data_IF_805795888199
#
_entry.id   IF_805795888199
#
_cell.length_a   1.000
_cell.length_b   1.000
_cell.length_c   1.000
_cell.angle_alpha   90.00
_cell.angle_beta   90.00
_cell.angle_gamma   90.00
#
_symmetry.space_group_name_H-M   'P 1'
#
loop_
_entity.id
_entity.type
_entity.pdbx_description
1 polymer ?
#
# COMPACT_ATOMS: atom_id res chain seq x y z
N UNK A 1 -21.26 -0.43 -66.65
CA UNK A 1 -21.62 0.80 -66.31
C UNK A 1 -22.01 0.33 -65.33
N UNK A 2 -21.05 1.58 -64.68
CA UNK A 2 -21.65 1.98 -62.97
C UNK A 2 -21.39 0.55 -61.92
N UNK A 3 -20.31 0.56 -60.94
CA UNK A 3 -19.63 1.82 -60.49
C UNK A 3 -19.42 1.25 -59.19
N UNK A 4 -17.81 1.35 -58.75
CA UNK A 4 -17.45 2.06 -57.65
C UNK A 4 -17.02 0.94 -56.38
N UNK A 5 -16.52 0.32 -55.89
CA UNK A 5 -15.86 -0.16 -54.51
C UNK A 5 -15.69 1.10 -53.72
N UNK A 6 -16.38 1.23 -52.66
CA UNK A 6 -15.65 1.79 -51.86
C UNK A 6 -15.89 1.30 -50.17
N UNK A 7 -14.69 0.90 -49.81
CA UNK A 7 -14.31 0.41 -48.98
C UNK A 7 -14.63 1.74 -48.07
N UNK A 8 -15.06 1.91 -46.63
CA UNK A 8 -15.01 2.82 -45.29
C UNK A 8 -14.61 1.75 -44.16
N UNK A 9 -13.36 2.09 -44.12
CA UNK A 9 -12.74 1.34 -41.97
C UNK A 9 -13.56 2.41 -41.08
N UNK A 10 -14.99 1.29 -40.42
CA UNK A 10 -14.66 2.06 -39.32
C UNK A 10 -13.40 1.48 -38.46
N UNK A 11 -13.49 3.03 -37.88
CA UNK A 11 -12.06 3.20 -36.82
C UNK A 11 -12.93 2.49 -35.43
N UNK A 12 -11.83 1.73 -35.14
CA UNK A 12 -11.55 1.21 -34.02
C UNK A 12 -10.91 2.10 -32.90
N UNK A 13 -12.10 2.63 -32.04
CA UNK A 13 -11.52 3.78 -31.43
C UNK A 13 -11.11 2.96 -30.17
N UNK A 14 -10.27 2.32 -30.03
CA UNK A 14 -8.57 1.81 -29.69
C UNK A 14 -8.71 2.92 -28.00
N UNK A 15 -9.54 2.52 -27.07
CA UNK A 15 -9.07 3.56 -25.57
C UNK A 15 -7.90 2.98 -25.43
N UNK A 16 -7.02 3.62 -25.31
CA UNK A 16 -5.64 3.68 -25.11
C UNK A 16 -5.93 4.42 -23.53
N UNK A 17 -6.05 2.96 -23.02
CA UNK A 17 -5.56 3.81 -21.49
C UNK A 17 -4.82 4.03 -21.07
N UNK A 18 -4.37 5.61 -21.00
CA UNK A 18 -3.32 6.17 -21.12
C UNK A 18 -2.33 5.52 -19.89
N UNK A 19 -2.23 4.70 -19.28
CA UNK A 19 -0.79 4.40 -18.85
C UNK A 19 0.13 5.33 -18.64
N UNK A 20 0.52 6.15 -17.89
CA UNK A 20 1.42 6.79 -17.87
C UNK A 20 3.10 6.27 -17.66
N UNK A 21 3.72 5.99 -18.70
CA UNK A 21 5.16 5.42 -18.93
C UNK A 21 5.93 6.43 -19.16
N UNK A 22 6.71 6.04 -17.63
CA UNK A 22 7.96 7.26 -17.60
C UNK A 22 8.88 6.32 -17.60
N UNK A 23 9.88 6.83 -18.61
CA UNK A 23 11.61 6.44 -18.55
C UNK A 23 12.36 7.16 -17.61
N UNK A 24 12.72 6.13 -16.44
CA UNK A 24 14.11 6.27 -15.59
C UNK A 24 14.97 5.86 -15.76
N UNK A 25 16.45 6.63 -15.36
CA UNK A 25 17.45 5.67 -14.75
C UNK A 25 17.65 5.36 -13.70
N UNK A 26 18.18 4.99 -13.18
CA UNK A 26 19.21 4.22 -11.92
C UNK A 26 20.20 3.47 -12.22
N UNK A 27 21.76 3.81 -11.87
CA UNK A 27 22.99 3.42 -11.70
C UNK A 27 23.38 3.35 -12.95
N UNK A 28 22.81 3.65 -14.26
CA UNK A 28 23.14 4.09 -15.73
C UNK A 28 22.58 3.11 -16.38
N UNK A 29 21.11 2.66 -15.69
CA UNK A 29 20.61 1.64 -16.69
C UNK A 29 18.97 2.12 -16.86
N UNK A 30 18.53 1.74 -17.99
CA UNK A 30 16.95 2.22 -18.24
C UNK A 30 16.11 1.19 -17.76
N UNK A 31 15.08 1.84 -17.43
CA UNK A 31 14.18 1.18 -16.83
C UNK A 31 13.07 2.14 -17.29
N UNK A 32 11.48 1.58 -17.07
CA UNK A 32 10.51 2.13 -17.70
C UNK A 32 9.48 1.68 -15.90
N UNK A 33 8.67 3.13 -15.69
CA UNK A 33 7.69 2.97 -14.56
C UNK A 33 6.52 3.23 -15.47
N UNK A 34 5.53 2.28 -15.14
CA UNK A 34 4.00 2.72 -15.64
C UNK A 34 3.13 2.09 -14.81
N UNK A 35 2.32 3.11 -14.67
CA UNK A 35 1.21 3.31 -13.85
C UNK A 35 -0.05 2.49 -14.40
N UNK A 36 -0.44 1.69 -13.39
CA UNK A 36 -1.38 0.86 -13.77
C UNK A 36 -2.84 0.80 -12.89
N UNK A 37 -3.69 0.92 -13.56
CA UNK A 37 -5.37 0.89 -12.64
C UNK A 37 -5.84 -0.63 -12.68
N UNK A 38 -6.24 -1.71 -11.66
CA UNK A 38 -6.91 -2.48 -11.69
C UNK A 38 -8.00 -2.13 -10.97
N UNK A 39 -9.06 -2.24 -11.81
CA UNK A 39 -10.22 -2.52 -11.18
C UNK A 39 -10.83 -3.93 -10.92
N UNK A 40 -10.08 -4.08 -9.54
CA UNK A 40 -10.24 -5.49 -9.11
C UNK A 40 -11.77 -6.33 -8.70
N UNK A 41 -12.38 -5.47 -8.55
CA UNK A 41 -13.88 -5.60 -8.08
C UNK A 41 -14.62 -4.46 -7.82
N UNK A 42 -15.76 -4.84 -7.91
CA UNK A 42 -17.53 -3.51 -8.14
C UNK A 42 -17.01 -1.92 -7.72
N UNK A 43 -16.56 -2.56 -6.39
CA UNK A 43 -16.41 -1.23 -5.01
C UNK A 43 -15.06 -1.26 -4.05
N UNK A 44 -13.80 -1.89 -5.41
CA UNK A 44 -12.72 -1.44 -5.18
C UNK A 44 -11.30 -0.90 -6.12
N UNK A 45 -11.12 0.05 -5.86
CA UNK A 45 -10.03 1.31 -7.38
C UNK A 45 -8.73 0.61 -6.48
N UNK A 46 -7.85 0.20 -7.31
CA UNK A 46 -6.55 0.29 -6.95
C UNK A 46 -5.51 0.38 -8.56
N UNK A 47 -4.58 1.09 -7.91
CA UNK A 47 -3.84 2.26 -8.65
C UNK A 47 -2.24 1.48 -8.13
N UNK A 48 -1.58 1.20 -9.27
CA UNK A 48 -0.08 0.44 -8.85
C UNK A 48 0.66 1.15 -9.80
N UNK A 49 1.90 1.49 -9.62
CA UNK A 49 3.32 1.82 -10.10
C UNK A 49 4.09 0.65 -10.16
N UNK A 50 4.52 0.31 -11.22
CA UNK A 50 4.86 -0.79 -11.73
C UNK A 50 6.59 -0.65 -12.71
N UNK A 51 7.51 -1.60 -11.80
CA UNK A 51 9.05 -1.30 -12.86
C UNK A 51 9.26 -2.24 -13.55
N UNK A 52 10.06 -1.96 -14.81
CA UNK A 52 10.24 -2.61 -15.88
C UNK A 52 11.46 -2.05 -16.53
N UNK A 53 12.37 -3.48 -16.83
CA UNK A 53 13.43 -3.68 -17.75
C UNK A 53 13.17 -4.70 -18.81
N UNK A 54 13.21 -4.02 -20.29
CA UNK A 54 13.48 -4.74 -21.36
C UNK A 54 12.09 -5.97 -21.44
N UNK A 55 10.93 -5.01 -21.21
CA UNK A 55 10.04 -5.62 -20.86
C UNK A 55 9.33 -6.34 -20.04
N UNK A 56 10.64 -7.19 -19.14
CA UNK A 56 10.38 -7.80 -17.97
C UNK A 56 9.43 -6.53 -16.93
N UNK A 57 8.64 -7.40 -16.08
CA UNK A 57 8.28 -6.95 -14.67
C UNK A 57 9.25 -6.81 -13.25
N UNK A 58 9.50 -5.86 -12.90
CA UNK A 58 10.59 -6.33 -11.68
C UNK A 58 10.02 -6.23 -10.42
N UNK A 59 9.19 -5.17 -10.43
CA UNK A 59 8.56 -4.83 -8.75
C UNK A 59 7.50 -4.24 -9.53
N UNK A 60 6.20 -4.47 -8.24
CA UNK A 60 4.65 -3.47 -8.30
C UNK A 60 4.86 -2.97 -7.15
N UNK A 61 3.86 -1.65 -6.74
CA UNK A 61 4.12 -0.78 -5.63
C UNK A 61 2.49 -0.20 -5.57
N UNK A 62 1.81 -0.50 -4.67
CA UNK A 62 0.77 0.13 -4.46
C UNK A 62 0.72 1.92 -3.85
N UNK A 63 0.05 2.31 -4.93
CA UNK A 63 0.36 4.31 -4.65
C UNK A 63 -1.51 4.65 -4.51
N UNK A 64 -2.35 3.43 -4.58
CA UNK A 64 -3.60 3.88 -3.94
C UNK A 64 -4.17 2.47 -4.10
N UNK A 65 -4.87 2.57 -3.42
CA UNK A 65 -6.36 1.55 -3.19
C UNK A 65 -7.33 2.14 -2.13
N UNK A 66 -8.58 1.69 -2.73
CA UNK A 66 -9.70 1.76 -1.47
C UNK A 66 -10.60 0.54 -1.79
N UNK A 67 -10.94 0.45 0.01
CA UNK A 67 -12.13 -0.92 -0.57
C UNK A 67 -12.95 -0.08 0.57
N UNK A 68 -14.43 -1.67 0.71
CA UNK A 68 -15.41 -0.89 1.79
C UNK A 68 -16.90 -0.20 0.85
N UNK A 69 -17.80 0.16 1.94
CA UNK A 69 -18.65 1.35 1.05
C UNK A 69 -19.14 2.32 2.63
N UNK A 70 -20.79 2.65 2.30
CA UNK A 70 -21.02 3.91 2.88
C UNK A 70 -20.64 3.81 4.68
N UNK A 71 -20.32 2.48 5.16
CA UNK A 71 -20.50 2.25 6.50
C UNK A 71 -18.66 1.91 6.83
N UNK A 72 -18.08 1.48 5.85
CA UNK A 72 -16.31 1.03 6.40
C UNK A 72 -15.98 1.74 4.84
N UNK A 73 -14.61 1.92 5.37
CA UNK A 73 -13.61 2.25 3.85
C UNK A 73 -11.97 2.02 4.82
N UNK A 74 -11.49 1.88 3.67
CA UNK A 74 -10.01 1.03 4.15
C UNK A 74 -9.01 1.99 2.96
N UNK A 75 -8.07 2.11 3.49
CA UNK A 75 -7.31 2.82 2.02
C UNK A 75 -5.75 2.14 2.64
N UNK A 76 -4.93 1.89 1.38
CA UNK A 76 -3.74 1.96 0.97
C UNK A 76 -3.42 3.13 0.39
N UNK A 77 -2.30 4.00 0.90
CA UNK A 77 -1.90 4.95 -0.04
C UNK A 77 -0.05 4.86 -0.23
N UNK A 78 -0.11 4.83 -1.21
CA UNK A 78 1.90 4.61 -1.48
C UNK A 78 2.19 6.24 -2.27
N UNK A 79 3.62 5.86 -2.17
CA UNK A 79 4.21 6.93 -3.04
C UNK A 79 5.70 6.07 -3.04
N UNK A 80 6.72 6.51 -4.13
CA UNK A 80 7.79 5.89 -4.01
C UNK A 80 9.09 7.13 -4.31
N UNK A 81 10.02 6.99 -4.15
CA UNK A 81 11.28 8.08 -4.30
C UNK A 81 12.42 6.64 -4.79
N UNK A 82 12.93 7.72 -5.97
CA UNK A 82 14.59 7.55 -6.68
C UNK A 82 15.11 8.44 -6.10
N UNK A 83 16.36 7.86 -5.00
CA UNK A 83 17.76 8.43 -4.67
C UNK A 83 18.47 7.62 -5.08
N UNK A 84 19.77 8.56 -5.37
CA UNK A 84 20.55 7.51 -5.85
C UNK A 84 20.87 5.87 -6.71
N UNK A 85 21.17 5.20 -6.27
CA UNK A 85 20.94 3.58 -6.60
C UNK A 85 19.69 2.93 -6.63
N UNK A 86 18.83 3.52 -5.51
CA UNK A 86 17.70 3.19 -4.67
C UNK A 86 16.35 3.39 -4.99
N UNK A 87 15.31 2.36 -4.98
CA UNK A 87 14.05 3.24 -4.97
C UNK A 87 13.33 2.29 -3.42
N UNK A 88 12.77 3.66 -3.22
CA UNK A 88 12.57 3.62 -1.66
C UNK A 88 10.49 3.68 -2.04
N UNK A 89 9.92 2.98 -1.29
CA UNK A 89 8.43 2.93 -1.27
C UNK A 89 8.11 2.80 0.04
N UNK A 90 7.08 3.81 0.29
CA UNK A 90 6.18 4.04 1.59
C UNK A 90 5.03 3.60 0.70
N UNK A 91 4.23 2.80 1.95
CA UNK A 91 3.11 2.24 2.22
C UNK A 91 2.35 3.48 3.66
N UNK A 92 1.03 3.38 3.17
CA UNK A 92 -0.03 3.98 4.95
C UNK A 92 -0.93 3.62 4.48
N UNK A 93 -1.38 2.58 5.54
CA UNK A 93 -2.77 2.02 5.72
C UNK A 93 -4.07 3.01 6.72
N UNK A 94 -4.70 3.64 6.58
CA UNK A 94 -5.65 3.85 6.95
C UNK A 94 -7.51 3.40 7.14
N UNK A 95 -8.27 3.10 7.76
CA UNK A 95 -9.52 2.46 7.97
C UNK A 95 -10.54 3.25 8.54
N UNK A 96 -11.83 3.76 8.66
CA UNK A 96 -12.80 3.93 8.86
C UNK A 96 -14.13 3.40 9.33
N UNK A 97 -15.15 3.02 10.23
CA UNK A 97 -15.68 2.30 10.45
C UNK A 97 -16.65 2.94 10.84
N UNK A 98 -17.91 3.33 10.63
CA UNK A 98 -19.36 3.73 11.77
C UNK A 98 -19.24 2.80 12.83
N UNK A 99 -19.31 1.33 12.97
CA UNK A 99 -19.40 0.25 14.37
C UNK A 99 -18.58 0.40 15.02
N UNK A 100 -16.74 0.56 14.45
CA UNK A 100 -15.72 0.51 15.01
C UNK A 100 -15.23 -0.99 15.12
N UNK A 101 -15.56 -2.06 14.65
CA UNK A 101 -15.43 -3.37 14.42
C UNK A 101 -14.47 -3.69 13.70
N UNK A 102 -14.27 -2.91 12.42
CA UNK A 102 -13.53 -3.19 10.78
C UNK A 102 -12.60 -1.89 10.86
N UNK A 103 -12.15 -1.36 11.79
CA UNK A 103 -11.29 -0.26 11.86
C UNK A 103 -9.76 -0.25 11.88
N UNK A 104 -9.37 -1.61 10.65
CA UNK A 104 -8.19 -2.13 10.19
C UNK A 104 -8.15 -1.96 9.16
N UNK A 105 -7.53 -2.02 8.31
CA UNK A 105 -5.59 -1.87 8.52
C UNK A 105 -5.54 -0.69 9.11
N UNK A 106 -4.49 -0.34 9.91
CA UNK A 106 -4.04 0.87 10.23
C UNK A 106 -2.28 0.64 10.69
N UNK A 107 -1.17 1.52 9.78
CA UNK A 107 0.24 0.97 9.44
C UNK A 107 0.61 1.92 8.54
N UNK A 108 1.94 1.42 8.58
CA UNK A 108 3.04 2.32 7.46
C UNK A 108 4.36 1.13 7.20
N UNK A 109 4.51 1.27 6.14
CA UNK A 109 5.48 0.27 5.64
C UNK A 109 6.33 1.24 4.61
N UNK A 110 7.76 1.03 4.30
CA UNK A 110 8.60 1.08 3.73
C UNK A 110 9.91 0.24 3.24
N UNK A 111 9.94 0.23 2.21
CA UNK A 111 10.94 -0.89 1.67
C UNK A 111 12.03 -0.03 0.73
N UNK A 112 12.98 -0.77 0.65
CA UNK A 112 14.25 0.13 0.00
C UNK A 112 14.73 -1.24 -0.55
N UNK A 113 14.78 -0.72 -2.24
CA UNK A 113 15.49 -1.66 -3.42
C UNK A 113 16.93 -0.83 -3.90
N UNK A 114 17.94 -1.64 -3.97
CA UNK A 114 18.96 -1.14 -4.74
C UNK A 114 19.38 -1.63 -6.40
N UNK A 115 19.46 -0.28 -6.84
CA UNK A 115 19.62 -1.43 -8.10
C UNK A 115 21.49 -1.06 -8.46
N UNK A 116 21.87 -2.37 -9.15
CA UNK A 116 23.39 -2.84 -8.87
C UNK A 116 23.81 -2.38 -10.56
N UNK A 117 24.97 -2.01 -10.77
CA UNK A 117 25.04 -1.63 -12.36
C UNK A 117 25.30 -2.63 -13.66
N UNK A 118 24.50 -3.93 -13.19
CA UNK A 118 23.85 -4.88 -13.99
C UNK A 118 22.61 -3.99 -13.97
N UNK A 119 22.24 -3.28 -13.50
CA UNK A 119 20.48 -3.20 -13.19
C UNK A 119 19.70 -4.31 -12.57
N UNK A 120 20.36 -4.99 -11.79
CA UNK A 120 19.80 -6.04 -10.88
C UNK A 120 18.57 -5.53 -9.78
N UNK A 121 17.95 -5.13 -9.63
CA UNK A 121 17.24 -4.77 -8.49
C UNK A 121 17.21 -5.61 -6.96
N UNK A 122 17.48 -5.40 -6.11
CA UNK A 122 17.48 -6.34 -4.70
C UNK A 122 16.94 -5.30 -3.50
N UNK A 123 16.35 -6.26 -2.87
CA UNK A 123 15.22 -5.69 -1.49
C UNK A 123 16.84 -5.51 -0.71
N UNK A 124 17.00 -4.32 0.06
CA UNK A 124 17.80 -4.48 0.98
C UNK A 124 17.14 -3.92 2.23
N UNK A 125 16.17 -3.69 2.73
CA UNK A 125 15.33 -3.41 3.92
C UNK A 125 13.90 -3.02 3.35
N UNK A 126 13.33 -4.19 4.34
CA UNK A 126 11.55 -3.98 4.43
C UNK A 126 11.26 -3.65 6.16
N UNK A 127 10.68 -2.45 6.55
CA UNK A 127 10.26 -2.12 7.54
C UNK A 127 9.09 -2.03 7.60
N UNK A 128 7.85 -2.19 9.01
CA UNK A 128 6.72 -1.90 8.71
C UNK A 128 6.22 -1.69 10.00
N UNK A 129 5.52 -0.79 10.68
CA UNK A 129 4.47 -1.25 11.87
C UNK A 129 2.95 -1.14 11.55
N UNK A 130 2.35 -1.92 11.66
CA UNK A 130 0.71 -2.07 11.41
C UNK A 130 -0.03 -2.60 12.32
N UNK A 131 -1.16 -2.33 12.55
CA UNK A 131 -2.09 -2.71 13.44
C UNK A 131 -3.54 -3.20 12.75
N UNK A 132 -4.02 -4.63 12.60
CA UNK A 132 -4.48 -5.56 11.68
C UNK A 132 -5.07 -6.55 12.02
N UNK A 133 -6.22 -7.10 11.56
CA UNK A 133 -6.73 -8.23 12.57
C UNK A 133 -6.00 -9.43 12.34
N UNK A 134 -6.33 -10.96 13.31
CA UNK A 134 -6.00 -11.89 12.80
C UNK A 134 -7.77 -12.46 12.62
N UNK A 135 -8.15 -12.40 13.72
CA UNK A 135 -9.60 -13.13 13.68
C UNK A 135 -10.31 -12.06 13.17
N UNK A 136 -12.24 -12.63 13.12
CA UNK A 136 -13.44 -11.80 13.24
C UNK A 136 -13.53 -10.91 14.31
N UNK A 137 -13.82 -9.54 14.23
CA UNK A 137 -13.74 -8.70 15.48
C UNK A 137 -14.89 -9.19 16.01
N UNK A 138 -16.09 -9.69 14.97
CA UNK A 138 -17.20 -9.76 15.95
C UNK A 138 -17.09 -11.30 17.21
N UNK A 139 -16.24 -12.17 16.67
CA UNK A 139 -15.77 -13.52 18.07
C UNK A 139 -14.54 -12.44 18.94
N UNK A 140 -13.42 -11.97 18.54
CA UNK A 140 -12.97 -11.49 19.24
C UNK A 140 -12.38 -10.09 19.29
N UNK A 141 -11.72 -9.57 20.24
CA UNK A 141 -11.48 -7.85 20.07
C UNK A 141 -10.13 -8.14 20.33
N UNK A 142 -9.70 -7.23 19.16
CA UNK A 142 -8.34 -6.90 18.29
C UNK A 142 -7.49 -6.16 19.56
N UNK A 143 -8.14 -5.30 20.13
CA UNK A 143 -7.39 -4.83 20.77
C UNK A 143 -7.41 -5.05 22.40
N UNK A 144 -8.26 -6.07 23.06
CA UNK A 144 -8.32 -6.98 23.75
C UNK A 144 -7.24 -8.13 24.27
N UNK A 145 -6.53 -8.11 22.67
CA UNK A 145 -5.88 -9.78 22.96
C UNK A 145 -4.77 -9.46 22.75
N UNK A 146 -4.26 -8.98 21.29
CA UNK A 146 -3.42 -8.78 20.73
C UNK A 146 -2.75 -7.11 20.19
N UNK A 147 -3.52 -6.57 19.95
CA UNK A 147 -2.96 -5.00 19.81
C UNK A 147 -2.45 -4.57 20.53
N UNK A 148 -3.46 -4.64 21.76
CA UNK A 148 -2.76 -3.92 23.34
C UNK A 148 -1.62 -4.12 23.06
N UNK A 149 -0.94 -5.07 23.64
CA UNK A 149 0.38 -5.44 23.58
C UNK A 149 1.82 -4.80 22.62
N UNK A 150 1.07 -4.12 21.79
CA UNK A 150 1.79 -3.35 20.72
C UNK A 150 2.25 -1.96 21.46
N UNK A 151 1.43 -1.63 22.25
CA UNK A 151 1.70 -0.34 23.14
C UNK A 151 1.85 -1.15 24.68
N UNK A 152 1.34 -1.78 25.24
CA UNK A 152 1.78 -2.32 26.81
C UNK A 152 2.33 -3.39 26.48
N UNK A 153 3.60 -3.65 27.56
CA UNK A 153 4.68 -4.97 27.98
C UNK A 153 3.25 -5.87 28.46
N UNK A 154 3.32 -7.21 27.86
CA UNK A 154 3.11 -8.30 28.19
C UNK A 154 3.44 -8.35 29.37
N UNK A 155 2.57 -9.22 30.42
CA UNK A 155 3.06 -9.64 31.70
C UNK A 155 3.22 -11.09 31.68
N UNK A 156 2.37 -11.49 31.21
CA UNK A 156 2.24 -13.36 31.04
C UNK A 156 2.95 -14.18 29.79
N UNK A 157 3.65 -15.46 29.60
CA UNK A 157 3.69 -16.27 28.68
C UNK A 157 3.01 -16.18 27.71
N UNK A 158 1.49 -16.38 28.09
CA UNK A 158 0.58 -16.13 27.24
C UNK A 158 0.39 -15.34 26.59
N UNK A 159 0.54 -13.36 27.03
CA UNK A 159 0.47 -12.67 26.09
C UNK A 159 1.47 -12.07 25.50
N UNK A 160 2.68 -12.69 26.06
CA UNK A 160 4.35 -12.49 25.02
C UNK A 160 4.08 -13.55 23.90
N UNK A 161 3.29 -14.65 24.04
CA UNK A 161 3.03 -15.25 23.32
C UNK A 161 2.20 -15.00 21.83
N UNK A 162 0.88 -14.28 21.89
CA UNK A 162 -0.08 -13.72 21.69
C UNK A 162 0.98 -12.43 20.94
N UNK A 163 0.99 -11.21 21.44
CA UNK A 163 2.23 -10.30 21.07
C UNK A 163 3.21 -11.39 19.56
N UNK A 164 4.21 -12.08 19.92
CA UNK A 164 5.16 -12.94 19.14
C UNK A 164 3.95 -13.33 17.56
N UNK A 165 3.06 -14.28 18.07
CA UNK A 165 2.70 -14.60 16.91
C UNK A 165 1.75 -13.79 15.94
N UNK A 166 1.08 -12.38 16.57
CA UNK A 166 0.92 -11.03 15.80
C UNK A 166 2.12 -10.59 15.11
N UNK A 167 2.92 -10.21 15.28
CA UNK A 167 3.82 -10.16 14.87
C UNK A 167 4.64 -10.39 13.56
N UNK A 168 4.60 -12.14 14.31
CA UNK A 168 4.94 -12.77 12.53
C UNK A 168 4.09 -13.02 11.67
N UNK A 169 2.71 -13.07 11.53
CA UNK A 169 1.46 -12.88 10.94
C UNK A 169 2.38 -11.34 10.07
N UNK A 170 2.06 -10.58 11.05
CA UNK A 170 2.44 -9.18 9.72
C UNK A 170 3.03 -8.81 8.82
N UNK A 171 4.57 -9.34 9.65
CA UNK A 171 5.80 -9.56 8.71
C UNK A 171 5.68 -10.37 8.08
N UNK A 172 4.76 -11.43 7.59
CA UNK A 172 4.83 -12.47 6.87
C UNK A 172 4.18 -11.93 5.30
N UNK A 173 2.63 -11.13 6.19
CA UNK A 173 1.39 -10.83 5.32
C UNK A 173 2.28 -9.60 4.48
N UNK A 174 2.94 -8.90 5.77
CA UNK A 174 2.84 -7.07 4.88
C UNK A 174 4.62 -7.03 4.39
N UNK A 175 4.80 -8.53 4.32
CA UNK A 175 6.61 -8.53 3.86
C UNK A 175 7.79 -7.72 4.37
N UNK A 176 7.61 -7.59 5.58
CA UNK A 176 8.56 -7.08 6.22
C UNK A 176 8.98 -7.39 7.74
N UNK A 177 9.80 -6.34 8.21
CA UNK A 177 10.28 -6.81 9.54
C UNK A 177 9.35 -5.83 10.46
N UNK A 178 8.92 -5.90 10.99
CA UNK A 178 8.20 -5.44 12.12
C UNK A 178 8.68 -4.58 13.46
N UNK A 179 8.54 -3.21 13.71
CA UNK A 179 9.35 -2.53 14.58
C UNK A 179 8.60 -1.78 15.51
N UNK A 180 9.41 -1.42 16.83
CA UNK A 180 8.54 -1.01 18.33
C UNK A 180 9.47 0.27 18.30
N UNK A 181 8.79 0.78 19.42
CA UNK A 181 9.33 1.76 20.26
C UNK A 181 10.05 2.88 19.20
N UNK A 182 11.46 3.41 19.22
CA UNK A 182 11.60 4.43 18.71
C UNK A 182 11.90 4.37 17.22
N UNK A 183 12.02 2.93 16.43
CA UNK A 183 11.83 2.97 15.31
C UNK A 183 10.84 2.75 14.49
N UNK A 184 9.78 2.41 15.45
CA UNK A 184 8.24 2.73 14.75
C UNK A 184 7.96 3.87 15.00
N UNK A 185 8.28 5.06 16.06
CA UNK A 185 7.63 6.43 15.71
C UNK A 185 8.32 7.52 14.73
N UNK A 186 10.25 6.82 14.54
CA UNK A 186 10.83 7.16 13.26
C UNK A 186 9.80 6.97 11.64
N UNK A 187 9.55 5.53 11.29
CA UNK A 187 8.69 4.93 10.68
C UNK A 187 7.54 5.53 10.45
N UNK A 188 6.65 5.99 11.08
CA UNK A 188 5.23 6.67 10.89
C UNK A 188 5.62 7.87 10.58
N UNK A 189 6.19 8.49 11.36
CA UNK A 189 6.92 10.31 11.00
C UNK A 189 7.61 10.08 9.62
N UNK A 190 8.20 9.35 9.21
CA UNK A 190 9.25 9.59 8.12
C UNK A 190 7.56 9.10 6.53
N UNK A 191 7.12 8.10 6.67
CA UNK A 191 6.14 7.71 5.83
C UNK A 191 5.06 8.88 5.72
N UNK A 192 4.31 9.48 7.16
CA UNK A 192 3.62 10.52 7.16
C UNK A 192 3.65 11.65 6.33
N UNK A 193 4.68 12.06 6.96
CA UNK A 193 5.47 13.23 6.09
C UNK A 193 5.69 12.77 4.52
N UNK A 194 5.72 11.87 4.05
CA UNK A 194 6.36 11.81 2.52
C UNK A 194 4.57 11.62 1.88
N UNK A 195 3.78 10.84 2.85
CA UNK A 195 2.26 11.13 2.01
C UNK A 195 1.34 11.92 2.39
N UNK A 196 2.08 12.71 3.45
CA UNK A 196 1.33 14.30 4.32
C UNK A 196 0.07 14.41 3.08
N UNK A 197 0.54 14.88 1.67
CA UNK A 197 -1.25 15.85 0.91
C UNK A 197 -2.07 14.43 0.65
N UNK A 198 -1.60 13.62 0.80
CA UNK A 198 -2.69 12.33 0.16
C UNK A 198 -3.64 12.06 1.28
N UNK A 199 -2.68 11.44 2.46
CA UNK A 199 -3.45 11.35 4.02
C UNK A 199 -4.64 12.46 4.18
N UNK A 200 -4.19 13.84 3.75
CA UNK A 200 -5.09 14.93 4.27
C UNK A 200 -6.23 15.08 3.18
N UNK A 201 -5.95 14.54 2.08
CA UNK A 201 -6.86 14.26 0.91
C UNK A 201 -7.96 13.01 1.04
N UNK A 202 -7.53 12.17 0.93
CA UNK A 202 -8.24 10.75 0.91
C UNK A 202 -9.00 10.79 2.74
N UNK A 203 -8.30 11.02 4.08
CA UNK A 203 -8.85 11.43 4.94
C UNK A 203 -9.90 12.30 5.42
N UNK A 204 -10.44 13.46 4.19
CA UNK A 204 -10.91 14.34 4.65
C UNK A 204 -12.30 14.21 4.77
N UNK A 205 -13.21 14.53 6.01
CA UNK A 205 -14.67 14.07 6.54
C UNK A 205 -14.40 12.94 7.56
N UNK A 206 -13.63 12.38 7.88
CA UNK A 206 -12.99 10.63 8.01
C UNK A 206 -13.86 10.82 9.06
N UNK A 207 -13.69 11.63 10.13
CA UNK A 207 -13.32 11.76 11.57
C UNK A 207 -15.33 12.21 11.84
N UNK A 208 -15.57 12.96 10.90
CA UNK A 208 -16.92 13.77 11.15
C UNK A 208 -17.87 12.47 10.06
N UNK A 209 -17.51 11.59 9.71
CA UNK A 209 -18.38 10.18 9.24
C UNK A 209 -18.50 9.11 10.01
N UNK A 210 -17.04 8.56 10.72
CA UNK A 210 -17.05 7.77 11.58
C UNK A 210 -16.35 8.00 12.89
N UNK A 211 -16.49 9.11 13.38
CA UNK A 211 -16.15 9.56 14.93
C UNK A 211 -14.88 8.89 15.43
N UNK A 212 -14.81 8.48 16.09
CA UNK A 212 -13.92 7.88 17.00
C UNK A 212 -12.89 6.73 16.38
N UNK A 213 -13.95 5.95 15.67
CA UNK A 213 -13.89 4.58 15.04
C UNK A 213 -12.93 4.89 13.43
N UNK A 214 -12.17 5.54 13.87
CA UNK A 214 -11.17 5.95 12.63
C UNK A 214 -9.79 5.52 13.59
N UNK A 215 -8.89 4.77 12.76
CA UNK A 215 -8.23 5.00 12.85
C UNK A 215 -6.63 5.33 11.54
N UNK A 216 -5.90 6.30 11.59
CA UNK A 216 -4.79 6.91 11.31
C UNK A 216 -4.06 7.94 11.37
#
# INVERSE_FOLDING_TARGET
MKIIQTLLMLLALSSTAFAETQNIQINQNNFELKTVMNEEEADSLRKDIELYRNNQKLLTHTIYSTTGDCSILQIELGDYEIKDNNIIFYSYWASGDRQGLWTYPYGVRKQTYTVDAKGKVKLVSAVLYVEDILDDPLSTNPDEEYLQFLHTAPKTKQQQRALNEYIQTMQSDYKGRFVHGQERARLIQEVKSKLAKQIATETKGWKEQFGTNVRM
#
